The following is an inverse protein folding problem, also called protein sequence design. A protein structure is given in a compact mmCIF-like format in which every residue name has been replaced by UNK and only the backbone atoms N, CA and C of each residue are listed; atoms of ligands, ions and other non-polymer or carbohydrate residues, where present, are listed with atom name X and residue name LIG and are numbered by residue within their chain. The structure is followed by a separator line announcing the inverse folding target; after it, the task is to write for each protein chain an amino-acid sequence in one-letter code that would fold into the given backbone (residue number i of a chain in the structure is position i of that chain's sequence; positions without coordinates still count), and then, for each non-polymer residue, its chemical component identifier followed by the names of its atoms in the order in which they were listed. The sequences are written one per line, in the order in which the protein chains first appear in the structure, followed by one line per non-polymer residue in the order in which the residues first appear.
data_IF_313926457093
#
_entry.id   IF_313926457093
#
_cell.length_a   1.000
_cell.length_b   1.000
_cell.length_c   1.000
_cell.angle_alpha   90.00
_cell.angle_beta   90.00
_cell.angle_gamma   90.00
#
_symmetry.space_group_name_H-M   'P 1'
#
loop_
_entity.id
_entity.type
_entity.pdbx_description
1 polymer ?
#
# COMPACT_ATOMS: atom_id res chain seq x y z
N UNK A 1 13.04 2.35 -0.07
CA UNK A 1 12.06 2.89 1.25
C UNK A 1 11.97 4.26 1.24
N UNK A 2 10.55 4.61 0.98
CA UNK A 2 10.22 6.18 1.09
C UNK A 2 10.48 6.65 2.54
N UNK A 3 10.66 8.25 2.45
CA UNK A 3 11.05 8.61 3.85
C UNK A 3 9.50 8.92 4.59
N UNK A 4 8.47 8.82 3.18
CA UNK A 4 7.17 9.24 4.22
C UNK A 4 6.04 8.19 2.96
N UNK A 5 5.01 7.77 3.53
CA UNK A 5 3.51 6.98 2.66
C UNK A 5 2.53 6.90 3.91
N UNK A 6 1.87 7.43 3.15
CA UNK A 6 0.17 7.35 3.60
C UNK A 6 -0.74 6.84 2.37
N UNK A 7 -1.78 6.32 3.17
CA UNK A 7 -3.07 5.84 2.34
C UNK A 7 -4.01 6.49 2.34
N UNK A 8 -4.93 7.01 1.26
CA UNK A 8 -6.28 7.77 1.30
C UNK A 8 -7.14 6.49 1.34
N UNK A 9 -8.47 7.26 0.78
CA UNK A 9 -9.50 6.27 0.89
C UNK A 9 -9.93 5.95 -0.34
N UNK A 10 -9.98 4.59 -0.53
CA UNK A 10 -9.71 3.64 -1.54
C UNK A 10 -8.34 3.34 -2.12
N UNK A 11 -7.63 3.01 -1.34
CA UNK A 11 -6.68 3.16 -1.34
C UNK A 11 -5.69 3.40 -1.89
N UNK A 12 -5.17 4.61 -2.13
CA UNK A 12 -5.05 5.57 -2.98
C UNK A 12 -3.75 6.03 -2.06
N UNK A 13 -2.37 5.99 -2.89
CA UNK A 13 -1.08 6.01 -1.66
C UNK A 13 -0.18 6.91 -1.76
N UNK A 14 0.23 7.81 -0.96
CA UNK A 14 0.93 9.08 -1.55
C UNK A 14 2.00 8.64 -1.10
N UNK A 15 3.39 8.87 -1.54
CA UNK A 15 4.83 8.84 -1.48
C UNK A 15 5.20 10.49 -1.63
N UNK A 16 6.08 11.03 -0.14
CA UNK A 16 6.40 12.57 -0.09
C UNK A 16 8.36 11.95 0.53
N UNK A 17 8.59 12.47 0.07
CA UNK A 17 10.57 12.04 -0.53
C UNK A 17 11.03 13.11 -0.02
N UNK A 18 11.28 13.46 1.00
CA UNK A 18 12.11 14.49 2.13
C UNK A 18 13.54 15.15 1.68
N UNK A 19 14.13 16.41 1.56
CA UNK A 19 15.18 16.45 0.65
C UNK A 19 15.40 17.87 1.31
N UNK A 20 16.20 17.72 1.67
CA UNK A 20 17.06 18.92 3.07
C UNK A 20 18.15 19.49 2.09
N UNK A 21 18.62 19.23 0.97
CA UNK A 21 20.29 19.87 -0.01
C UNK A 21 19.81 19.27 -1.51
N UNK A 22 20.41 20.20 -2.18
CA UNK A 22 20.59 19.48 -3.50
C UNK A 22 21.18 18.26 -3.75
N UNK A 23 22.23 18.17 -3.29
CA UNK A 23 23.15 16.66 -3.15
C UNK A 23 22.16 15.75 -2.75
N UNK A 24 21.52 15.73 -1.71
CA UNK A 24 19.88 14.29 -2.04
C UNK A 24 19.30 14.37 -2.50
N UNK A 25 18.86 15.36 -3.52
CA UNK A 25 17.69 15.47 -4.54
C UNK A 25 18.74 14.69 -5.58
N UNK A 26 19.84 14.83 -6.26
CA UNK A 26 20.16 14.26 -7.22
C UNK A 26 20.96 12.91 -6.76
N UNK A 27 21.51 12.19 -5.57
CA UNK A 27 21.44 11.25 -4.88
C UNK A 27 20.08 10.32 -5.03
N UNK A 28 19.48 11.06 -5.12
CA UNK A 28 17.53 10.25 -5.20
C UNK A 28 17.52 9.57 -6.21
N UNK A 29 17.86 11.06 -7.38
CA UNK A 29 17.75 10.13 -8.48
C UNK A 29 18.22 9.87 -9.52
N UNK A 30 19.23 9.11 -8.84
CA UNK A 30 20.68 8.33 -8.92
C UNK A 30 20.02 6.72 -8.98
N UNK A 31 18.68 6.84 -8.03
CA UNK A 31 18.75 5.65 -7.12
C UNK A 31 18.00 4.40 -8.34
N UNK A 32 18.18 3.25 -8.10
CA UNK A 32 17.75 2.14 -9.63
C UNK A 32 16.20 2.15 -9.71
N UNK A 33 15.58 2.53 -8.77
CA UNK A 33 14.23 2.80 -8.33
C UNK A 33 13.68 3.37 -9.47
N UNK A 34 14.38 4.71 -9.29
CA UNK A 34 14.15 5.59 -10.48
C UNK A 34 14.28 5.93 -11.70
N UNK A 35 15.54 5.26 -11.85
CA UNK A 35 15.52 4.87 -13.70
C UNK A 35 14.13 3.35 -14.19
N UNK A 36 13.68 3.39 -13.02
CA UNK A 36 12.64 2.30 -13.43
C UNK A 36 11.63 2.75 -13.33
N UNK A 37 10.63 3.43 -13.62
CA UNK A 37 9.78 3.99 -13.15
C UNK A 37 8.03 2.53 -12.30
N UNK A 38 8.52 1.79 -12.90
CA UNK A 38 7.87 0.53 -13.22
C UNK A 38 7.82 0.27 -11.67
N UNK A 39 8.62 0.40 -10.86
CA UNK A 39 9.29 -0.37 -9.46
C UNK A 39 9.06 1.00 -8.47
N UNK A 40 8.52 2.09 -8.72
CA UNK A 40 8.52 2.97 -8.14
C UNK A 40 7.05 2.66 -6.95
N UNK A 41 7.03 3.51 -5.89
CA UNK A 41 5.84 3.80 -5.59
C UNK A 41 5.17 4.90 -5.10
N UNK A 42 3.50 4.58 -4.88
CA UNK A 42 2.22 5.67 -4.46
C UNK A 42 1.74 6.35 -6.49
N UNK A 43 0.68 6.06 -5.44
CA UNK A 43 -0.10 6.96 -6.92
C UNK A 43 -0.10 8.36 -7.14
N UNK A 44 0.30 9.45 -6.13
CA UNK A 44 0.81 10.57 -6.14
C UNK A 44 2.36 10.31 -5.32
N UNK A 45 3.37 11.48 -6.14
CA UNK A 45 4.13 11.30 -5.53
C UNK A 45 5.24 12.56 -5.41
N UNK A 46 5.95 13.17 -4.09
CA UNK A 46 6.09 14.36 -3.81
C UNK A 46 7.32 14.19 -3.25
N UNK A 47 8.25 15.71 -3.85
CA UNK A 47 9.30 15.95 -2.94
C UNK A 47 8.86 16.90 -1.79
N UNK A 48 9.21 16.84 -0.88
CA UNK A 48 9.04 18.06 0.34
C UNK A 48 10.47 18.85 0.54
N UNK A 49 10.70 19.89 0.66
CA UNK A 49 11.65 20.51 0.63
C UNK A 49 11.64 22.00 1.24
N UNK A 50 12.55 22.64 1.89
CA UNK A 50 12.51 23.86 2.35
C UNK A 50 12.67 25.14 0.78
N UNK A 51 12.12 26.03 1.07
CA UNK A 51 10.88 26.72 0.47
C UNK A 51 13.09 27.35 -0.43
N UNK A 52 12.56 27.19 -1.92
CA UNK A 52 13.62 27.74 -2.74
C UNK A 52 14.22 26.65 -2.94
N UNK A 53 14.64 25.41 -2.38
CA UNK A 53 15.90 24.27 -2.76
C UNK A 53 15.79 23.92 -3.78
N UNK A 54 14.41 23.85 -4.89
CA UNK A 54 13.98 22.74 -5.77
C UNK A 54 13.31 23.38 -7.21
N UNK A 55 13.67 23.81 -7.99
CA UNK A 55 12.71 24.57 -8.90
C UNK A 55 11.78 23.18 -9.23
N UNK A 56 10.08 23.79 -9.46
CA UNK A 56 9.08 22.85 -10.07
C UNK A 56 9.68 21.57 -11.43
N UNK A 57 10.32 22.50 -12.59
CA UNK A 57 10.45 21.79 -13.90
C UNK A 57 11.85 21.12 -13.25
N UNK A 58 12.57 20.82 -12.46
CA UNK A 58 13.99 20.07 -12.24
C UNK A 58 13.24 18.79 -12.12
N UNK A 59 11.86 18.86 -11.66
CA UNK A 59 11.79 17.27 -11.07
C UNK A 59 11.38 16.46 -11.98
N UNK A 60 11.06 14.72 -12.11
CA UNK A 60 10.46 13.85 -13.02
C UNK A 60 9.46 14.13 -13.41
N UNK A 61 8.75 13.76 -14.78
CA UNK A 61 7.50 13.76 -14.91
C UNK A 61 6.08 13.05 -13.74
N UNK A 62 5.34 14.43 -13.71
CA UNK A 62 4.22 14.06 -13.17
C UNK A 62 4.43 13.96 -11.38
N UNK A 63 5.50 14.56 -11.00
CA UNK A 63 5.94 14.80 -9.00
C UNK A 63 5.80 15.91 -9.04
N UNK A 64 5.25 16.10 -7.77
CA UNK A 64 4.85 17.06 -7.46
C UNK A 64 5.71 17.85 -6.18
N UNK A 65 5.66 19.24 -5.91
CA UNK A 65 6.90 19.49 -4.85
C UNK A 65 5.85 20.27 -4.05
N UNK A 66 6.47 20.08 -2.83
CA UNK A 66 5.76 20.57 -1.72
C UNK A 66 6.91 21.46 -0.86
N UNK A 67 6.66 22.39 -0.11
CA UNK A 67 7.71 23.26 0.54
C UNK A 67 7.03 23.65 1.45
N UNK A 68 8.34 23.47 3.00
CA UNK A 68 8.44 23.55 4.05
C UNK A 68 8.72 24.95 4.28
N UNK A 69 7.42 25.61 5.20
CA UNK A 69 8.22 27.08 5.75
C UNK A 69 7.39 27.25 7.16
N UNK A 70 8.39 26.98 7.87
CA UNK A 70 8.36 27.07 9.69
C UNK A 70 6.93 25.74 9.95
N UNK A 71 5.83 25.84 9.80
CA UNK A 71 5.29 24.46 10.64
C UNK A 71 4.18 24.45 9.71
N UNK A 72 4.03 25.38 8.20
CA UNK A 72 3.01 24.96 7.13
C UNK A 72 3.85 24.09 5.93
N UNK A 73 2.65 23.62 4.95
CA UNK A 73 3.59 22.83 4.28
C UNK A 73 2.29 23.67 2.67
N UNK A 74 3.20 24.19 1.79
CA UNK A 74 2.90 24.83 0.52
C UNK A 74 2.82 23.54 -0.73
N UNK A 75 1.78 23.90 -1.28
CA UNK A 75 2.00 23.09 -2.82
C UNK A 75 2.12 24.20 -3.66
N UNK A 76 3.39 23.89 -3.92
CA UNK A 76 4.04 24.67 -5.35
C UNK A 76 3.98 23.73 -6.35
N UNK A 77 3.79 22.55 -6.65
CA UNK A 77 3.28 21.17 -7.90
C UNK A 77 2.65 20.42 -7.47
N UNK A 78 1.43 20.41 -8.18
CA UNK A 78 0.44 19.15 -7.68
C UNK A 78 1.18 17.74 -8.20
N UNK A 79 1.24 16.84 -7.96
CA UNK A 79 1.78 15.21 -8.56
C UNK A 79 0.39 14.34 -9.50
N UNK A 80 1.29 13.90 -10.94
CA UNK A 80 -0.24 13.09 -11.60
C UNK A 80 -0.74 12.80 -9.93
N UNK A 81 -1.78 12.01 -10.43
CA UNK A 81 -2.67 10.28 -9.61
C UNK A 81 -2.86 9.29 -9.57
N UNK A 82 -2.06 8.54 -10.88
CA UNK A 82 -2.26 7.58 -11.50
C UNK A 82 -0.44 7.28 -11.88
N UNK A 83 -0.04 7.51 -10.96
CA UNK A 83 1.87 7.03 -11.13
C UNK A 83 1.84 5.41 -10.81
N UNK A 84 0.83 4.87 -9.98
CA UNK A 84 1.04 3.74 -9.75
C UNK A 84 0.87 2.78 -10.28
N UNK A 85 1.93 1.98 -10.45
CA UNK A 85 1.94 0.21 -11.16
C UNK A 85 1.26 -0.75 -10.57
N UNK A 86 1.21 -1.90 -11.08
CA UNK A 86 0.74 -3.36 -10.49
C UNK A 86 1.73 -3.76 -9.35
N UNK A 87 3.38 -3.71 -9.95
CA UNK A 87 4.43 -3.97 -9.00
C UNK A 87 4.53 -2.79 -8.01
N UNK A 88 4.47 -1.91 -8.62
CA UNK A 88 4.76 -0.45 -7.14
C UNK A 88 3.70 -0.95 -6.38
N UNK A 89 2.14 -1.58 -6.98
CA UNK A 89 1.30 -1.67 -5.36
C UNK A 89 1.50 -3.26 -4.83
N UNK A 90 2.13 -3.81 -5.44
CA UNK A 90 2.48 -5.36 -4.68
C UNK A 90 4.08 -4.52 -3.48
N UNK A 91 4.80 -4.10 -3.61
CA UNK A 91 6.19 -3.40 -3.00
C UNK A 91 4.52 -2.33 -2.16
N UNK A 92 4.08 -1.72 -2.20
CA UNK A 92 3.18 -0.98 -1.31
C UNK A 92 2.61 -1.53 -0.22
N UNK A 93 1.76 -3.00 -0.85
CA UNK A 93 1.18 -3.55 0.38
C UNK A 93 2.14 -4.47 1.14
N UNK A 94 3.44 -4.64 0.64
CA UNK A 94 4.22 -5.56 1.42
C UNK A 94 5.18 -4.42 2.34
N UNK A 95 5.43 -3.38 2.32
CA UNK A 95 5.84 -2.11 3.28
C UNK A 95 4.75 -2.07 4.28
N UNK A 96 3.08 -2.35 3.96
CA UNK A 96 2.29 -1.88 4.82
C UNK A 96 2.08 -3.19 5.54
N UNK A 97 2.21 -4.42 4.96
CA UNK A 97 2.15 -5.50 5.90
C UNK A 97 3.28 -5.49 6.74
N UNK A 98 4.59 -5.51 6.27
CA UNK A 98 6.08 -5.00 7.56
C UNK A 98 6.02 -4.07 8.33
N UNK A 99 5.28 -2.72 7.40
CA UNK A 99 4.75 -1.95 9.13
C UNK A 99 3.99 -2.53 10.08
N UNK A 100 2.82 -3.21 9.78
CA UNK A 100 1.97 -3.39 10.92
C UNK A 100 2.41 -4.31 11.75
N UNK A 101 3.90 -5.21 11.52
CA UNK A 101 4.33 -6.68 11.52
C UNK A 101 5.22 -5.62 12.88
N UNK A 102 5.69 -4.71 12.62
CA UNK A 102 6.38 -3.46 13.49
C UNK A 102 5.76 -2.98 14.63
N UNK A 103 4.27 -2.95 14.47
CA UNK A 103 3.59 -2.13 15.27
C UNK A 103 2.69 -2.82 16.02
N UNK A 104 2.56 -4.69 15.61
CA UNK A 104 1.70 -5.43 16.90
C UNK A 104 2.87 -5.92 17.68
N UNK A 105 4.37 -5.52 17.38
CA UNK A 105 5.40 -5.50 19.16
C UNK A 105 4.98 -4.44 19.90
N UNK A 106 4.02 -3.75 19.70
CA UNK A 106 3.40 -2.50 20.87
C UNK A 106 2.19 -3.02 20.91
N UNK A 107 0.98 -3.89 20.77
CA UNK A 107 0.00 -4.65 21.06
C UNK A 107 0.56 -5.96 21.73
N UNK A 108 0.92 -6.29 23.07
CA UNK A 108 0.98 -7.17 23.52
C UNK A 108 0.56 -8.79 23.05
N UNK A 109 1.77 -9.24 22.43
CA UNK A 109 1.00 -10.12 21.30
C UNK A 109 0.57 -11.39 22.45
N UNK A 110 -0.93 -11.24 22.03
CA UNK A 110 -1.55 -12.29 22.13
C UNK A 110 -1.40 -13.49 21.65
N UNK A 111 -0.75 -14.77 22.33
CA UNK A 111 0.32 -15.69 21.74
C UNK A 111 -1.59 -16.48 20.65
N UNK A 112 -0.85 -17.12 19.53
CA UNK A 112 -2.27 -17.74 18.95
C UNK A 112 -3.60 -18.28 19.77
N UNK A 113 -2.72 -18.97 20.53
CA UNK A 113 -3.25 -19.59 22.20
C UNK A 113 -4.12 -18.38 22.34
N UNK A 114 -3.99 -17.39 23.00
CA UNK A 114 -4.41 -16.14 23.43
C UNK A 114 -5.49 -15.65 22.79
N UNK A 115 -5.05 -15.34 21.71
CA UNK A 115 -5.96 -14.91 20.35
C UNK A 115 -6.99 -15.67 20.27
N UNK A 116 -6.96 -16.95 20.10
CA UNK A 116 -7.78 -17.66 20.26
C UNK A 116 -8.83 -18.75 20.89
N UNK A 117 -8.04 -18.37 22.53
CA UNK A 117 -9.14 -18.10 24.56
C UNK A 117 -9.77 -17.03 23.73
N UNK A 118 -9.03 -15.51 23.03
CA UNK A 118 -10.30 -14.29 23.26
C UNK A 118 -11.04 -14.47 22.62
N UNK A 119 -11.03 -15.12 21.34
CA UNK A 119 -12.29 -15.61 20.45
C UNK A 119 -13.51 -16.57 21.29
N UNK A 120 -12.50 -17.68 21.97
CA UNK A 120 -13.36 -18.71 22.50
C UNK A 120 -13.91 -18.03 23.86
N UNK A 121 -13.83 -16.95 24.42
CA UNK A 121 -13.78 -16.62 26.23
C UNK A 121 -15.16 -15.51 24.89
N UNK A 122 -15.06 -14.74 24.25
CA UNK A 122 -16.19 -14.16 23.73
C UNK A 122 -17.88 -14.72 23.45
N UNK A 123 -17.19 -15.89 22.80
CA UNK A 123 -18.73 -16.69 22.52
C UNK A 123 -18.87 -17.36 23.68
N UNK A 124 -18.18 -17.80 25.22
CA UNK A 124 -18.81 -17.73 26.23
C UNK A 124 -19.67 -16.74 26.89
N UNK A 125 -18.70 -15.86 27.30
CA UNK A 125 -19.20 -14.52 27.91
C UNK A 125 -20.85 -13.94 26.93
N UNK A 126 -21.06 -14.19 25.43
CA UNK A 126 -22.19 -13.91 24.97
C UNK A 126 -23.51 -15.24 25.19
N UNK A 127 -23.03 -15.97 25.56
CA UNK A 127 -24.24 -16.87 25.88
C UNK A 127 -23.76 -18.13 24.93
N UNK A 128 -22.86 -17.99 23.95
CA UNK A 128 -22.53 -18.75 22.32
C UNK A 128 -23.51 -17.69 21.35
N UNK A 129 -23.66 -16.77 21.59
CA UNK A 129 -23.98 -15.98 20.57
C UNK A 129 -22.78 -14.92 19.92
N UNK A 130 -22.63 -14.60 18.85
CA UNK A 130 -21.86 -14.14 17.89
C UNK A 130 -22.19 -12.24 18.27
N UNK A 131 -20.73 -10.91 18.57
CA UNK A 131 -21.28 -9.96 18.47
C UNK A 131 -22.04 -9.30 17.24
N UNK A 132 -23.14 -8.47 17.35
CA UNK A 132 -24.17 -7.61 16.37
C UNK A 132 -22.95 -7.04 15.83
N UNK A 133 -23.39 -7.45 14.43
CA UNK A 133 -22.10 -7.01 13.34
C UNK A 133 -21.01 -7.59 12.49
N UNK A 134 -20.51 -8.88 13.72
CA UNK A 134 -19.63 -9.98 12.98
C UNK A 134 -20.32 -10.91 12.20
N UNK A 135 -20.01 -10.78 11.14
CA UNK A 135 -20.47 -12.30 9.49
C UNK A 135 -20.02 -13.42 10.71
N UNK A 136 -20.87 -14.69 10.48
CA UNK A 136 -20.49 -16.10 10.80
C UNK A 136 -18.76 -16.76 10.07
N UNK A 137 -17.78 -16.91 10.31
CA UNK A 137 -16.83 -17.34 8.93
C UNK A 137 -17.06 -18.05 7.89
N UNK A 138 -18.93 -18.65 7.71
CA UNK A 138 -19.75 -19.52 6.87
C UNK A 138 -20.57 -18.50 6.11
N UNK A 139 -20.22 -16.98 6.43
CA UNK A 139 -21.08 -16.26 5.67
C UNK A 139 -19.85 -14.57 5.15
N UNK A 140 -18.66 -15.01 6.04
CA UNK A 140 -17.71 -14.04 5.19
C UNK A 140 -17.44 -14.73 3.56
N UNK A 141 -17.83 -14.65 2.46
CA UNK A 141 -17.60 -14.48 1.31
C UNK A 141 -16.01 -14.66 1.18
N UNK A 142 -14.64 -15.41 0.89
CA UNK A 142 -13.31 -15.00 0.58
C UNK A 142 -13.52 -15.29 -1.35
N UNK A 143 -14.07 -14.19 -1.64
CA UNK A 143 -14.02 -13.81 -2.83
C UNK A 143 -12.63 -14.23 -4.27
N UNK A 144 -11.82 -14.02 -3.33
CA UNK A 144 -10.41 -14.49 -3.81
C UNK A 144 -9.82 -16.41 -4.23
N UNK A 145 -10.55 -17.12 -3.12
CA UNK A 145 -10.39 -18.14 -3.08
C UNK A 145 -11.15 -19.07 -3.98
N UNK A 146 -12.37 -18.04 -4.76
CA UNK A 146 -12.77 -18.95 -5.89
C UNK A 146 -12.30 -20.19 -6.46
N UNK A 147 -11.95 -21.26 -6.69
CA UNK A 147 -11.11 -21.97 -7.68
C UNK A 147 -11.61 -21.69 -8.84
N UNK A 148 -10.69 -21.28 -10.16
CA UNK A 148 -11.00 -21.34 -11.38
C UNK A 148 -11.64 -22.20 -11.82
N UNK A 149 -13.22 -22.14 -11.90
CA UNK A 149 -14.03 -23.52 -13.01
C UNK A 149 -12.69 -23.59 -13.41
N UNK A 150 -12.47 -24.88 -13.71
CA UNK A 150 -11.62 -25.87 -14.87
C UNK A 150 -12.74 -26.20 -16.46
N UNK A 151 -11.97 -25.47 -17.61
CA UNK A 151 -13.27 -25.29 -18.88
C UNK A 151 -13.27 -26.65 -19.11
N UNK A 152 -14.76 -27.01 -19.67
CA UNK A 152 -14.95 -28.53 -20.18
C UNK A 152 -14.01 -29.10 -21.15
N UNK A 153 -13.30 -30.58 -21.36
CA UNK A 153 -13.08 -31.27 -21.76
C UNK A 153 -13.83 -31.58 -23.35
N UNK A 154 -13.73 -30.63 -23.79
CA UNK A 154 -14.11 -31.03 -25.55
C UNK A 154 -13.70 -32.57 -26.10
N UNK A 155 -14.20 -33.17 -25.96
CA UNK A 155 -14.02 -34.78 -26.71
C UNK A 155 -14.17 -34.71 -28.16
N UNK A 156 -12.97 -34.43 -29.49
CA UNK A 156 -13.11 -34.64 -30.45
C UNK A 156 -13.70 -35.99 -30.68
N UNK A 157 -14.75 -36.27 -31.66
CA UNK A 157 -15.22 -37.28 -32.06
C UNK A 157 -14.23 -37.52 -33.48
N UNK A 158 -13.49 -38.70 -33.52
CA UNK A 158 -13.03 -38.91 -34.72
C UNK A 158 -13.67 -38.98 -36.05
N UNK A 159 -13.69 -38.73 -37.09
CA UNK A 159 -14.68 -38.84 -38.31
C UNK A 159 -14.18 -40.29 -38.76
N UNK A 160 -15.58 -41.06 -39.30
CA UNK A 160 -15.40 -42.15 -40.10
C UNK A 160 -14.55 -42.13 -41.34
N UNK A 161 -13.74 -43.37 -41.48
CA UNK A 161 -13.26 -43.82 -42.64
C UNK A 161 -13.56 -45.44 -42.50
#
# INVERSE_FOLDING_TARGET
MPDAIGWKRACHSVVVECKISRADFFADQEKPFRQKPELGLGCERFYLTPAGLLHPEELPRGWGLLESAGRTVHVIRRSARNLRTVIGFRHEMNLLLASLRRVEVRIEPQTITDFLKWKNRMAEYNGGTSPHGLLPEQQEPNDFLQEACEPPVTRIKAADV
#
